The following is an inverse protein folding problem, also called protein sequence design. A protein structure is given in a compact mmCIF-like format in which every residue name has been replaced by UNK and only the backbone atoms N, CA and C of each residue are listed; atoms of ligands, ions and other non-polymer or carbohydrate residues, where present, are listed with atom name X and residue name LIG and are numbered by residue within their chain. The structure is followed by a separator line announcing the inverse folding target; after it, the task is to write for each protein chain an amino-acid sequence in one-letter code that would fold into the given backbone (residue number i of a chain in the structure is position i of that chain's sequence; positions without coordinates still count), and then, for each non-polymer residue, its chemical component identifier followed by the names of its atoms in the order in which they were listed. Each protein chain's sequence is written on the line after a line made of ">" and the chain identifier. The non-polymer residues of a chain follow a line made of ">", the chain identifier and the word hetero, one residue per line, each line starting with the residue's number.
data_IF_665278407262
#
_entry.id   IF_665278407262
#
_cell.length_a   1.000
_cell.length_b   1.000
_cell.length_c   1.000
_cell.angle_alpha   90.00
_cell.angle_beta   90.00
_cell.angle_gamma   90.00
#
_symmetry.space_group_name_H-M   'P 1'
#
loop_
_entity.id
_entity.type
_entity.pdbx_description
1 polymer ?
#
# COMPACT_ATOMS: atom_id res chain seq x y z
N UNK A 1 1.64 12.05 6.17
CA UNK A 1 1.94 10.89 6.62
C UNK A 1 1.63 10.64 7.88
N UNK A 2 2.23 11.26 9.32
CA UNK A 2 2.74 11.20 9.91
C UNK A 2 1.43 11.20 10.63
N UNK A 3 0.56 12.48 10.63
CA UNK A 3 -0.21 12.40 11.48
C UNK A 3 -1.74 11.17 10.99
N UNK A 4 -1.61 11.38 9.40
CA UNK A 4 -2.46 9.82 9.25
C UNK A 4 -1.64 8.39 10.16
N UNK A 5 -0.71 8.23 10.33
CA UNK A 5 0.06 6.73 10.64
C UNK A 5 -0.52 6.84 12.00
N UNK A 6 -0.36 8.06 12.71
CA UNK A 6 -0.76 8.49 14.06
C UNK A 6 -2.39 7.83 14.06
N UNK A 7 -3.15 8.62 13.51
CA UNK A 7 -4.49 8.29 13.13
C UNK A 7 -4.94 7.01 13.41
N UNK A 8 -4.10 5.88 12.33
CA UNK A 8 -4.66 4.26 12.14
C UNK A 8 -3.61 3.76 12.86
N UNK A 9 -2.49 3.83 13.35
CA UNK A 9 -1.62 2.52 14.27
C UNK A 9 -2.12 3.12 15.88
N UNK A 10 -2.62 1.69 15.99
CA UNK A 10 -2.71 2.08 17.95
C UNK A 10 -1.55 0.86 18.48
N UNK A 11 -0.53 0.77 17.87
CA UNK A 11 0.52 0.16 18.54
C UNK A 11 1.94 1.17 18.29
N UNK A 12 3.11 1.33 19.34
CA UNK A 12 4.55 1.85 18.91
C UNK A 12 4.50 1.75 17.72
N UNK A 13 5.10 2.52 16.96
CA UNK A 13 5.92 2.60 14.95
C UNK A 13 6.83 3.71 15.46
N UNK A 14 7.65 3.54 14.20
CA UNK A 14 8.79 4.54 14.15
C UNK A 14 8.21 4.23 12.51
N UNK A 15 9.05 5.56 11.95
CA UNK A 15 8.43 5.58 10.63
C UNK A 15 10.11 6.46 9.77
N UNK A 16 10.49 6.41 9.01
CA UNK A 16 11.90 6.56 8.58
C UNK A 16 11.59 7.82 7.97
N UNK A 17 12.59 8.92 8.52
CA UNK A 17 13.16 10.18 8.44
C UNK A 17 12.18 10.75 7.14
N UNK A 18 12.48 10.22 6.20
CA UNK A 18 12.10 10.58 4.54
C UNK A 18 10.76 10.90 4.03
N UNK A 19 10.07 9.81 4.80
CA UNK A 19 8.68 9.89 4.97
C UNK A 19 8.00 11.08 5.64
N UNK A 20 8.92 11.64 6.86
CA UNK A 20 8.19 12.57 7.38
C UNK A 20 8.04 14.12 7.09
N UNK A 21 7.17 14.28 7.02
CA UNK A 21 6.13 15.72 6.22
C UNK A 21 5.90 15.67 4.77
N UNK A 22 5.60 14.45 4.31
CA UNK A 22 4.66 14.16 3.02
C UNK A 22 3.95 14.69 3.42
N UNK A 23 2.73 15.01 2.63
CA UNK A 23 1.68 15.72 2.27
C UNK A 23 0.70 14.66 1.70
N UNK A 24 0.24 13.86 1.44
CA UNK A 24 -0.71 13.31 0.65
C UNK A 24 -2.04 14.06 0.18
N UNK A 25 -2.56 14.18 -1.12
CA UNK A 25 -3.85 14.39 -1.29
C UNK A 25 -4.66 13.28 -1.28
N UNK A 26 -5.96 13.46 -1.28
CA UNK A 26 -7.10 12.41 -1.35
C UNK A 26 -8.02 11.64 0.03
N UNK A 27 -8.47 10.57 0.18
CA UNK A 27 -8.88 9.84 1.11
C UNK A 27 -8.75 8.91 1.73
N UNK A 28 -9.32 8.25 2.36
CA UNK A 28 -8.94 7.36 3.29
C UNK A 28 -10.63 6.73 2.98
N UNK A 29 -10.91 5.10 2.27
CA UNK A 29 -12.24 4.72 2.02
C UNK A 29 -12.72 4.58 4.20
N UNK A 30 -13.55 4.37 4.58
CA UNK A 30 -14.24 3.62 5.58
C UNK A 30 -14.06 1.54 5.32
N UNK A 31 -12.75 1.61 6.17
CA UNK A 31 -12.08 0.38 5.96
C UNK A 31 -11.21 -0.13 7.58
N UNK A 32 -10.85 -1.10 6.98
CA UNK A 32 -10.26 -1.40 8.44
C UNK A 32 -8.57 -0.58 8.64
N UNK A 33 -7.97 -0.54 9.55
CA UNK A 33 -6.77 0.39 9.69
C UNK A 33 -5.67 -0.35 8.69
N UNK A 34 -5.70 -1.49 9.40
CA UNK A 34 -4.36 -1.99 8.34
C UNK A 34 -4.91 -2.17 6.72
N UNK A 35 -5.81 -1.89 6.21
CA UNK A 35 -6.14 -1.73 4.50
C UNK A 35 -5.89 -0.12 4.57
N UNK A 36 -6.34 1.09 5.23
CA UNK A 36 -6.01 2.40 5.70
C UNK A 36 -4.51 2.39 5.18
N UNK A 37 -3.57 1.64 5.93
CA UNK A 37 -2.61 1.66 6.61
C UNK A 37 -1.42 1.47 5.21
N UNK A 38 -2.25 0.22 4.59
CA UNK A 38 -1.76 -0.10 3.28
C UNK A 38 -1.04 0.81 2.11
N UNK A 39 -3.00 1.63 2.15
CA UNK A 39 -3.01 2.51 1.27
C UNK A 39 -1.90 3.65 1.49
N UNK A 40 -1.42 3.97 2.17
CA UNK A 40 -0.88 5.12 2.62
C UNK A 40 0.19 4.69 2.02
N UNK A 41 1.18 3.73 2.88
CA UNK A 41 2.39 2.98 2.33
C UNK A 41 2.58 2.87 0.87
N UNK A 42 1.52 2.43 0.49
CA UNK A 42 1.38 2.71 -1.39
C UNK A 42 1.78 3.56 -1.82
N UNK A 43 0.94 4.98 -1.73
CA UNK A 43 1.07 6.01 -1.80
C UNK A 43 2.55 6.55 -1.69
N UNK A 44 3.80 6.33 -0.63
CA UNK A 44 4.31 6.90 -0.17
C UNK A 44 5.47 5.54 -0.55
N UNK A 45 5.20 4.88 -1.26
CA UNK A 45 6.89 3.77 -1.08
C UNK A 45 7.21 2.81 0.12
N UNK A 46 6.73 2.92 1.37
CA UNK A 46 7.24 2.44 2.00
C UNK A 46 6.28 1.11 2.48
N UNK A 47 6.75 0.03 3.22
CA UNK A 47 6.32 -1.03 3.60
C UNK A 47 6.26 -1.28 5.16
N UNK A 48 5.52 -1.82 5.99
CA UNK A 48 5.49 -1.87 7.43
C UNK A 48 5.78 -3.20 7.89
N UNK A 49 6.90 -3.55 8.55
CA UNK A 49 7.71 -4.90 9.50
C UNK A 49 7.18 -4.40 11.15
N UNK A 50 6.65 -5.15 11.23
CA UNK A 50 6.84 -5.61 13.00
C UNK A 50 8.37 -6.01 13.71
N UNK A 51 8.88 -5.42 14.62
CA UNK A 51 10.28 -5.79 14.91
C UNK A 51 9.82 -6.92 15.75
N UNK A 52 11.54 -7.61 16.66
CA UNK A 52 10.56 -8.21 17.90
C UNK A 52 10.25 -8.33 19.13
N UNK A 53 10.06 -6.75 19.04
CA UNK A 53 9.64 -5.53 20.80
C UNK A 53 8.44 -5.53 20.51
N UNK A 54 7.55 -6.15 18.85
CA UNK A 54 6.30 -5.37 18.93
C UNK A 54 6.34 -3.83 17.97
N UNK A 55 6.89 -3.41 18.06
CA UNK A 55 7.35 -1.53 17.03
C UNK A 55 7.04 -2.17 15.89
N UNK A 56 6.40 -1.17 15.15
CA UNK A 56 5.77 -1.11 13.85
C UNK A 56 7.01 -0.05 13.26
N UNK A 57 8.10 -0.81 12.34
CA UNK A 57 8.65 0.15 11.55
C UNK A 57 8.00 -0.04 9.80
N UNK A 58 8.11 1.65 9.78
CA UNK A 58 8.13 1.80 8.35
C UNK A 58 8.94 2.43 7.77
N UNK A 59 9.56 1.44 6.74
CA UNK A 59 10.38 1.78 5.67
C UNK A 59 10.47 1.66 4.25
N UNK A 60 11.30 2.01 3.56
CA UNK A 60 11.31 2.00 2.52
C UNK A 60 11.13 1.14 1.79
N UNK A 61 10.16 1.06 0.41
CA UNK A 61 10.57 -0.26 -0.35
C UNK A 61 11.90 -0.15 -1.28
N UNK A 62 12.24 -1.14 -1.37
CA UNK A 62 13.54 -1.34 -2.15
C UNK A 62 14.71 -0.69 -1.96
N UNK A 63 15.35 0.05 -0.70
CA UNK A 63 16.05 0.74 -0.33
C UNK A 63 17.66 0.32 -0.71
N UNK A 64 18.10 -0.54 -1.39
CA UNK A 64 19.64 -0.90 -1.14
C UNK A 64 19.92 -2.17 -0.91
N UNK A 65 20.65 -2.94 -0.47
CA UNK A 65 20.75 -4.16 -0.20
C UNK A 65 20.61 -3.99 1.89
N UNK A 66 19.90 -4.50 1.91
CA UNK A 66 19.67 -5.00 3.63
C UNK A 66 20.72 -5.95 3.80
N UNK A 67 21.33 -7.10 2.92
CA UNK A 67 21.59 -8.02 3.83
C UNK A 67 22.54 -8.89 2.36
N UNK A 68 23.39 -9.94 2.26
CA UNK A 68 23.88 -11.05 1.41
C UNK A 68 23.60 -12.47 2.04
N UNK A 69 23.42 -13.32 0.99
CA UNK A 69 23.20 -14.30 1.03
C UNK A 69 24.16 -15.27 0.76
N UNK A 70 25.31 -15.60 1.46
CA UNK A 70 26.19 -15.74 0.98
C UNK A 70 26.59 -17.25 0.01
N UNK A 71 26.95 -17.97 -0.69
CA UNK A 71 27.25 -19.77 -1.48
C UNK A 71 27.06 -20.88 -0.41
N UNK A 72 27.83 -20.60 0.81
CA UNK A 72 27.50 -21.79 1.97
C UNK A 72 26.45 -21.57 2.75
N UNK A 73 25.54 -20.95 2.45
CA UNK A 73 24.42 -21.06 3.22
C UNK A 73 23.31 -21.25 2.23
N UNK A 74 23.17 -21.44 0.79
CA UNK A 74 22.05 -21.75 -0.01
C UNK A 74 22.70 -23.48 -0.30
N UNK A 75 21.45 -24.30 -0.06
CA UNK A 75 21.16 -25.65 -0.98
C UNK A 75 20.81 -25.31 -1.89
N UNK A 76 21.11 -26.71 -2.26
CA UNK A 76 21.23 -26.90 -3.70
C UNK A 76 19.59 -27.43 -4.18
N UNK A 77 19.08 -27.17 -5.14
CA UNK A 77 17.87 -27.38 -5.78
C UNK A 77 16.97 -26.12 -5.75
N UNK A 78 17.48 -24.99 -6.30
CA UNK A 78 17.04 -23.55 -6.62
C UNK A 78 16.06 -24.00 -7.87
N UNK A 79 14.79 -23.37 -7.75
CA UNK A 79 13.89 -23.20 -8.82
C UNK A 79 13.81 -21.25 -9.28
N UNK A 80 13.99 -20.95 -10.79
CA UNK A 80 14.12 -20.05 -11.28
C UNK A 80 12.80 -20.36 -11.94
N UNK A 81 11.77 -19.24 -11.88
CA UNK A 81 10.42 -19.07 -12.47
C UNK A 81 10.89 -18.02 -13.20
N UNK A 82 9.95 -18.04 -14.55
CA UNK A 82 9.92 -16.76 -15.45
C UNK A 82 8.26 -16.12 -15.12
N UNK A 83 8.31 -15.14 -14.48
CA UNK A 83 6.69 -14.64 -14.78
C UNK A 83 6.32 -13.77 -16.55
N UNK A 84 5.08 -13.63 -16.13
CA UNK A 84 4.89 -13.26 -17.75
C UNK A 84 4.91 -11.72 -17.65
N UNK A 85 5.68 -11.36 -19.03
CA UNK A 85 6.50 -9.71 -19.49
C UNK A 85 5.28 -8.94 -18.97
N UNK A 86 5.28 -7.67 -18.52
CA UNK A 86 4.36 -6.72 -18.31
C UNK A 86 4.93 -5.49 -19.41
N UNK A 87 4.16 -5.20 -19.64
CA UNK A 87 4.62 -4.03 -21.05
C UNK A 87 4.51 -2.61 -21.08
N UNK A 88 2.63 -2.51 -19.80
CA UNK A 88 2.76 -1.08 -19.38
C UNK A 88 2.33 -0.95 -17.66
N UNK A 89 2.84 0.10 -17.17
CA UNK A 89 1.89 0.25 -16.06
C UNK A 89 1.14 1.25 -15.98
N UNK A 90 -0.10 1.56 -15.70
CA UNK A 90 -1.10 2.80 -15.42
C UNK A 90 -1.47 3.25 -14.41
N UNK A 91 -1.49 3.99 -14.21
CA UNK A 91 -1.90 4.44 -12.60
C UNK A 91 -2.86 5.31 -12.77
N UNK A 92 -4.17 5.42 -12.28
CA UNK A 92 -5.20 6.24 -12.24
C UNK A 92 -4.65 7.35 -11.40
N UNK A 93 -4.82 8.65 -11.45
CA UNK A 93 -4.72 9.94 -10.68
C UNK A 93 -6.01 10.35 -10.19
N UNK A 94 -5.87 10.50 -9.38
CA UNK A 94 -7.31 11.28 -8.48
C UNK A 94 -7.10 12.77 -7.80
N UNK A 95 -7.56 13.76 -8.27
CA UNK A 95 -8.06 14.87 -8.35
C UNK A 95 -9.09 15.09 -7.49
N UNK A 96 -9.32 16.03 -6.33
CA UNK A 96 -10.88 16.16 -5.64
C UNK A 96 -10.89 17.70 -5.74
N UNK A 97 -11.92 18.18 -6.01
CA UNK A 97 -11.91 19.76 -6.32
C UNK A 97 -13.07 20.44 -5.09
N UNK A 98 -13.17 20.90 -4.16
CA UNK A 98 -14.37 21.27 -3.38
C UNK A 98 -15.33 21.72 -4.64
N UNK A 99 -16.81 21.23 -4.71
CA UNK A 99 -17.77 21.57 -5.62
C UNK A 99 -18.70 22.86 -4.89
N UNK A 100 -19.61 23.37 -5.22
CA UNK A 100 -20.80 23.80 -4.90
C UNK A 100 -22.06 23.45 -4.84
N UNK A 101 -22.29 21.71 -5.68
CA UNK A 101 -23.39 21.32 -5.61
C UNK A 101 -23.91 20.54 -4.73
N UNK A 102 -24.70 20.60 -3.49
CA UNK A 102 -25.35 20.38 -2.62
C UNK A 102 -25.82 18.98 -3.16
N UNK A 103 -25.99 17.82 -2.55
CA UNK A 103 -26.42 16.65 -2.72
C UNK A 103 -27.46 15.82 -1.29
N UNK A 104 -28.61 15.57 -1.59
CA UNK A 104 -28.63 14.65 -0.08
C UNK A 104 -28.19 13.08 -0.33
N UNK A 105 -27.46 13.22 1.10
CA UNK A 105 -26.44 11.85 1.25
C UNK A 105 -27.07 10.86 1.77
N UNK A 106 -28.04 10.83 2.86
CA UNK A 106 -28.94 10.32 3.87
C UNK A 106 -30.33 10.68 3.98
N UNK A 107 -31.39 10.19 3.56
CA UNK A 107 -32.54 10.45 4.02
C UNK A 107 -33.35 8.86 4.31
N UNK A 108 -33.99 9.53 6.15
CA UNK A 108 -34.87 8.38 6.63
C UNK A 108 -34.44 8.29 8.29
N UNK A 109 -34.61 7.14 8.79
CA UNK A 109 -34.56 7.13 10.23
C UNK A 109 -32.95 6.85 10.69
N UNK A 110 -32.52 6.86 11.93
CA UNK A 110 -31.16 7.02 12.56
C UNK A 110 -31.25 6.24 13.65
N UNK A 111 -30.18 5.18 14.30
CA UNK A 111 -29.89 4.99 15.35
C UNK A 111 -28.65 5.69 15.86
N UNK A 112 -28.53 5.62 17.86
CA UNK A 112 -27.62 6.45 18.07
C UNK A 112 -26.18 5.60 17.94
N UNK A 113 -25.08 6.21 16.74
CA UNK A 113 -24.27 5.82 16.34
C UNK A 113 -24.13 5.15 14.96
N UNK A 114 -25.24 5.17 14.45
CA UNK A 114 -25.17 4.79 13.11
C UNK A 114 -24.13 5.83 12.21
N UNK A 115 -23.64 4.65 11.63
CA UNK A 115 -22.60 5.22 9.93
C UNK A 115 -22.97 5.42 9.15
N UNK A 116 -23.30 6.40 8.80
CA UNK A 116 -24.27 6.26 6.89
C UNK A 116 -22.50 6.38 6.12
N UNK A 117 -22.48 5.87 5.10
CA UNK A 117 -21.16 5.88 4.44
C UNK A 117 -21.76 6.40 3.05
N UNK A 118 -20.80 7.43 2.48
CA UNK A 118 -21.47 8.11 0.82
C UNK A 118 -20.34 7.38 0.08
N UNK A 119 -20.96 7.30 -1.06
CA UNK A 119 -20.19 6.02 -2.23
C UNK A 119 -18.70 7.40 -2.70
N UNK A 120 -18.97 8.45 -2.62
CA UNK A 120 -18.06 10.20 -2.87
C UNK A 120 -17.77 11.14 -1.84
N UNK A 121 -16.64 10.95 -1.55
CA UNK A 121 -16.49 12.30 -0.49
C UNK A 121 -17.22 13.33 -0.42
N UNK A 122 -17.34 13.90 0.52
CA UNK A 122 -18.35 14.81 0.56
C UNK A 122 -17.98 15.99 1.64
N UNK A 123 -18.12 17.18 2.13
CA UNK A 123 -17.72 18.08 2.91
C UNK A 123 -19.20 19.25 3.03
N UNK A 124 -18.99 19.88 3.97
CA UNK A 124 -20.18 21.26 4.72
C UNK A 124 -21.48 19.86 4.83
N UNK A 125 -21.40 19.07 5.67
CA UNK A 125 -22.48 18.48 5.94
C UNK A 125 -23.11 19.13 7.07
N UNK A 126 -24.93 19.11 6.25
CA UNK A 126 -25.79 19.92 7.14
C UNK A 126 -26.84 18.62 7.21
N UNK A 127 -27.19 18.91 9.29
CA UNK A 127 -28.53 17.66 8.68
C UNK A 127 -29.84 18.32 9.83
N UNK A 128 -30.70 17.28 9.38
CA UNK A 128 -32.12 17.93 9.82
C UNK A 128 -32.54 16.45 10.20
N UNK A 129 -33.42 16.90 11.60
CA UNK A 129 -33.88 15.69 12.14
C UNK A 129 -33.04 14.91 13.06
N UNK A 130 -31.70 14.86 12.92
CA UNK A 130 -30.41 13.88 13.55
C UNK A 130 -29.82 15.09 13.87
N UNK A 131 -28.50 14.60 14.87
CA UNK A 131 -27.27 15.48 14.73
C UNK A 131 -25.92 14.54 14.33
N UNK A 132 -25.07 15.20 13.42
CA UNK A 132 -23.72 14.51 13.08
C UNK A 132 -22.80 14.52 14.37
N UNK A 133 -22.57 13.60 14.84
CA UNK A 133 -21.54 13.33 16.09
C UNK A 133 -19.81 13.34 15.42
N UNK A 134 -19.63 12.58 14.30
CA UNK A 134 -18.32 12.60 13.47
C UNK A 134 -18.42 12.73 12.65
N UNK A 135 -17.69 12.82 11.86
CA UNK A 135 -17.47 12.77 10.37
C UNK A 135 -16.29 12.43 9.34
N UNK A 136 -15.83 11.68 8.26
CA UNK A 136 -14.45 11.94 8.17
C UNK A 136 -14.55 12.41 5.98
N UNK A 137 -14.23 11.73 5.06
CA UNK A 137 -14.67 12.16 4.02
C UNK A 137 -15.53 11.50 3.43
N UNK A 138 -16.22 10.39 3.83
CA UNK A 138 -17.32 9.55 2.76
C UNK A 138 -18.06 9.05 4.00
N UNK A 139 -18.18 9.36 5.09
CA UNK A 139 -19.30 9.04 6.21
C UNK A 139 -19.41 10.12 7.05
N UNK A 140 -20.51 10.21 7.96
CA UNK A 140 -20.96 10.57 9.07
C UNK A 140 -21.47 9.55 10.02
N UNK A 141 -21.53 9.78 11.54
CA UNK A 141 -22.03 9.11 12.49
C UNK A 141 -22.97 9.82 12.73
N UNK A 142 -24.38 9.36 12.70
CA UNK A 142 -25.68 9.94 13.16
C UNK A 142 -26.12 9.50 14.64
N UNK A 143 -27.33 11.04 15.50
CA UNK A 143 -27.80 10.58 16.56
C UNK A 143 -28.99 9.81 16.16
N UNK A 144 -29.20 9.41 17.24
CA UNK A 144 -31.06 9.09 16.80
C UNK A 144 -31.56 10.26 16.33
N UNK A 145 -32.77 9.76 15.30
CA UNK A 145 -33.53 10.53 14.54
C UNK A 145 -34.18 10.04 13.10
N UNK A 146 -35.22 11.47 12.62
CA UNK A 146 -35.78 11.41 11.20
C UNK A 146 -35.53 12.30 10.26
N UNK A 147 -35.20 12.42 9.65
CA UNK A 147 -34.40 13.78 8.71
C UNK A 147 -33.84 13.15 7.72
N UNK A 148 -32.91 14.16 7.62
CA UNK A 148 -31.90 13.87 5.79
C UNK A 148 -30.78 14.62 6.24
N UNK A 149 -29.61 14.08 5.73
CA UNK A 149 -28.56 14.34 6.00
C UNK A 149 -27.92 14.92 4.29
N UNK A 150 -27.64 16.31 4.42
CA UNK A 150 -27.09 16.82 2.76
C UNK A 150 -25.62 17.20 3.29
N UNK A 151 -25.05 17.37 2.22
CA UNK A 151 -23.33 18.10 1.79
C UNK A 151 -23.13 18.15 0.35
N UNK A 152 -22.00 19.24 0.56
CA UNK A 152 -21.64 19.10 -0.66
C UNK A 152 -20.23 18.19 -1.11
N UNK A 153 -20.51 18.21 -2.22
CA UNK A 153 -19.89 17.06 -3.40
C UNK A 153 -18.40 17.47 -3.65
N UNK A 154 -17.57 16.48 -3.95
CA UNK A 154 -16.52 17.05 -4.77
C UNK A 154 -16.39 16.97 -5.79
N UNK A 155 -16.19 17.49 -7.01
CA UNK A 155 -15.50 17.11 -8.14
C UNK A 155 -14.60 16.53 -8.62
N UNK A 156 -14.61 15.11 -9.16
CA UNK A 156 -13.73 14.31 -8.80
C UNK A 156 -13.22 14.33 -10.79
N UNK A 157 -12.28 14.34 -10.95
CA UNK A 157 -11.08 14.42 -12.13
C UNK A 157 -10.34 13.25 -11.70
N UNK A 158 -9.87 12.70 -12.84
CA UNK A 158 -9.01 11.41 -13.10
C UNK A 158 -8.10 12.07 -14.48
N UNK A 159 -6.80 11.40 -14.18
CA UNK A 159 -6.08 11.15 -15.22
C UNK A 159 -5.01 9.70 -15.47
N UNK A 160 -5.09 8.69 -16.16
CA UNK A 160 -4.00 7.70 -16.40
C UNK A 160 -2.47 8.55 -16.82
N UNK A 161 -1.99 8.17 -15.55
CA UNK A 161 -0.25 8.17 -15.84
C UNK A 161 0.21 6.92 -16.03
N UNK A 162 0.64 6.70 -17.51
CA UNK A 162 1.15 5.45 -17.72
C UNK A 162 3.03 5.24 -18.06
N UNK A 163 3.27 4.21 -17.80
CA UNK A 163 5.15 4.10 -17.77
C UNK A 163 5.21 2.73 -18.74
N UNK A 164 5.93 2.97 -19.83
CA UNK A 164 6.39 1.41 -20.33
C UNK A 164 7.11 0.55 -19.41
N UNK A 165 7.09 -0.80 -19.42
CA UNK A 165 7.93 -1.76 -18.32
C UNK A 165 9.01 -2.42 -19.38
N UNK A 166 8.57 -3.15 -20.06
CA UNK A 166 9.17 -4.48 -21.30
C UNK A 166 8.18 -4.52 -22.70
N UNK A 167 9.45 -4.41 -23.67
CA UNK A 167 8.65 -4.73 -24.96
C UNK A 167 8.23 -6.24 -25.03
N UNK A 168 7.25 -6.65 -25.70
CA UNK A 168 6.68 -8.02 -25.89
C UNK A 168 5.41 -7.98 -26.78
N UNK A 169 5.29 -8.94 -27.49
CA UNK A 169 3.95 -9.24 -28.89
C UNK A 169 2.72 -8.96 -28.53
N UNK A 170 2.30 -9.00 -26.92
CA UNK A 170 1.22 -9.16 -26.43
C UNK A 170 0.89 -7.93 -25.27
N UNK A 171 -0.17 -7.08 -25.10
CA UNK A 171 0.25 -6.00 -23.94
C UNK A 171 -0.48 -7.13 -23.31
N UNK A 172 0.29 -6.62 -21.88
CA UNK A 172 -0.16 -7.12 -20.25
C UNK A 172 0.57 -5.75 -19.39
N UNK A 173 -1.08 -5.41 -19.14
CA UNK A 173 -0.84 -3.70 -18.70
C UNK A 173 -1.19 -3.86 -17.12
N UNK A 174 -0.69 -3.15 -16.26
CA UNK A 174 -1.41 -3.45 -15.13
C UNK A 174 -1.88 -2.12 -14.09
N UNK A 175 -3.05 -2.39 -14.27
CA UNK A 175 -3.77 -0.90 -13.62
C UNK A 175 -3.74 -0.87 -12.23
N UNK A 176 -3.87 0.21 -11.88
CA UNK A 176 -4.33 0.67 -10.77
C UNK A 176 -5.10 2.19 -10.60
N UNK A 177 -6.11 1.47 -10.02
CA UNK A 177 -7.23 2.57 -10.00
C UNK A 177 -8.37 2.56 -8.67
N UNK A 178 -8.18 1.88 -7.47
CA UNK A 178 -8.32 1.89 -6.58
C UNK A 178 -7.59 2.97 -5.95
N UNK A 179 -6.59 3.24 -5.76
CA UNK A 179 -5.72 4.11 -4.92
C UNK A 179 -5.86 5.46 -4.91
N UNK A 180 -6.65 5.81 -3.68
CA UNK A 180 -7.59 7.11 -4.14
C UNK A 180 -6.18 8.35 -3.39
N UNK A 181 -5.64 7.80 -2.73
CA UNK A 181 -4.35 8.68 -1.95
C UNK A 181 -3.04 9.12 -3.46
N UNK A 182 -3.42 8.23 -4.33
CA UNK A 182 -2.75 8.71 -5.45
C UNK A 182 -2.97 9.95 -6.46
N UNK A 183 -2.19 10.86 -6.33
CA UNK A 183 -2.59 12.61 -6.36
C UNK A 183 -1.66 13.01 -7.91
N UNK A 184 -1.94 14.24 -8.54
CA UNK A 184 -0.69 14.78 -8.83
C UNK A 184 0.18 14.73 -8.35
N UNK A 185 0.87 15.00 -6.91
CA UNK A 185 2.09 14.93 -6.40
C UNK A 185 2.95 13.42 -6.20
N UNK A 186 2.29 12.60 -6.47
CA UNK A 186 2.67 11.33 -6.20
C UNK A 186 2.67 10.14 -7.09
N UNK A 187 1.51 10.35 -8.44
CA UNK A 187 1.17 9.34 -9.12
C UNK A 187 2.17 9.08 -10.03
N UNK A 188 3.05 10.00 -10.51
CA UNK A 188 4.37 9.80 -12.10
C UNK A 188 5.28 8.90 -10.91
N UNK A 189 5.80 9.49 -9.45
CA UNK A 189 6.45 8.31 -8.73
C UNK A 189 6.04 6.86 -7.96
N UNK A 190 4.65 6.69 -8.23
CA UNK A 190 3.85 5.32 -7.85
C UNK A 190 4.14 4.67 -9.26
N UNK A 191 3.74 5.50 -10.12
CA UNK A 191 4.06 4.48 -11.71
C UNK A 191 5.06 4.25 -12.13
N UNK A 192 6.25 4.83 -11.96
CA UNK A 192 7.73 4.72 -11.74
C UNK A 192 8.00 3.40 -11.43
N UNK A 193 7.73 3.76 -10.13
CA UNK A 193 7.93 2.68 -8.90
C UNK A 193 7.72 0.88 -9.56
N UNK A 194 6.22 1.28 -9.77
CA UNK A 194 5.38 -0.38 -10.62
C UNK A 194 6.34 -0.70 -11.49
N UNK A 195 7.06 0.53 -12.38
CA UNK A 195 7.40 -0.18 -13.89
C UNK A 195 8.74 -0.97 -13.42
N UNK A 196 9.80 -0.20 -12.50
CA UNK A 196 10.66 -0.60 -11.70
C UNK A 196 10.76 -2.02 -10.97
N UNK A 197 9.75 -2.43 -10.56
CA UNK A 197 9.09 -4.07 -9.93
C UNK A 197 9.04 -4.92 -10.99
N UNK A 198 7.91 -4.18 -12.14
CA UNK A 198 7.31 -5.08 -12.90
C UNK A 198 8.37 -5.26 -14.02
N UNK A 199 9.91 -4.69 -14.32
CA UNK A 199 11.00 -4.77 -14.73
C UNK A 199 12.20 -6.40 -14.64
N UNK A 200 11.75 -6.98 -13.32
CA UNK A 200 12.05 -7.88 -12.88
C UNK A 200 10.97 -9.21 -13.48
N UNK A 201 11.44 -10.42 -14.55
CA UNK A 201 10.45 -11.30 -14.73
C UNK A 201 11.06 -12.43 -13.70
N UNK A 202 12.25 -12.87 -13.26
CA UNK A 202 12.59 -13.92 -12.60
C UNK A 202 12.47 -13.59 -11.01
N UNK A 203 11.38 -14.84 -11.00
CA UNK A 203 11.22 -15.31 -9.34
C UNK A 203 12.43 -16.22 -8.83
N UNK A 204 13.12 -16.35 -7.69
CA UNK A 204 14.06 -17.72 -7.36
C UNK A 204 13.29 -18.36 -6.34
N UNK A 205 13.12 -19.40 -6.19
CA UNK A 205 12.81 -20.01 -5.02
C UNK A 205 14.10 -20.86 -4.14
N UNK A 206 14.70 -20.24 -3.39
CA UNK A 206 16.10 -21.08 -3.20
C UNK A 206 15.70 -21.21 -1.24
N UNK A 207 16.26 -22.55 -1.01
CA UNK A 207 15.93 -22.82 0.45
C UNK A 207 18.09 -22.00 1.20
N UNK A 208 17.70 -21.87 1.87
CA UNK A 208 18.33 -21.06 2.92
C UNK A 208 18.84 -21.80 4.22
N UNK A 209 19.75 -21.71 4.20
CA UNK A 209 20.29 -21.60 6.12
C UNK A 209 19.75 -19.98 6.65
N UNK A 210 18.34 -19.81 7.28
CA UNK A 210 18.10 -18.44 7.94
C UNK A 210 18.79 -17.55 8.38
N UNK A 211 19.23 -16.31 8.19
CA UNK A 211 20.32 -15.28 9.09
C UNK A 211 19.44 -14.28 9.28
N UNK A 212 18.26 -14.12 9.34
CA UNK A 212 17.14 -13.06 9.66
C UNK A 212 16.36 -12.25 8.30
N UNK A 213 16.70 -12.94 7.39
CA UNK A 213 16.01 -12.26 6.58
C UNK A 213 14.37 -12.35 6.34
N UNK A 214 14.03 -10.82 5.68
CA UNK A 214 12.14 -11.09 6.27
C UNK A 214 11.95 -10.69 4.44
N UNK A 215 10.79 -10.44 4.04
CA UNK A 215 9.92 -10.32 3.34
C UNK A 215 9.77 -8.36 3.41
N UNK A 216 10.23 -7.89 2.06
CA UNK A 216 10.51 -6.54 1.54
C UNK A 216 12.47 -6.56 2.09
N UNK A 217 13.32 -7.28 2.69
CA UNK A 217 14.29 -6.64 2.89
C UNK A 217 15.18 -7.16 1.04
N UNK A 218 16.26 -6.72 0.52
CA UNK A 218 16.39 -6.77 -1.04
C UNK A 218 18.13 -6.98 -0.37
N UNK A 219 18.25 -8.54 -0.82
CA UNK A 219 19.71 -9.21 -0.80
C UNK A 219 20.10 -9.30 -2.20
N UNK A 220 21.93 -9.82 -2.14
CA UNK A 220 22.53 -9.76 -2.97
C UNK A 220 22.80 -11.61 -2.45
N UNK A 221 22.64 -11.97 -3.77
CA UNK A 221 23.06 -13.66 -4.01
C UNK A 221 23.72 -14.03 -5.30
N UNK A 222 24.53 -15.35 -5.02
CA UNK A 222 24.66 -15.74 -6.48
C UNK A 222 23.66 -16.19 -7.21
N UNK A 223 23.63 -15.81 -8.10
CA UNK A 223 22.25 -16.53 -9.32
C UNK A 223 22.90 -18.46 -9.50
N UNK A 224 21.53 -18.81 -9.85
CA UNK A 224 21.87 -20.58 -10.19
C UNK A 224 22.69 -20.47 -11.67
N UNK A 225 23.01 -19.82 -12.69
CA UNK A 225 23.20 -19.88 -13.95
C UNK A 225 24.93 -18.86 -13.76
N UNK A 226 25.08 -18.14 -12.39
CA UNK A 226 26.58 -17.83 -12.12
C UNK A 226 26.05 -15.89 -12.28
N UNK A 227 27.21 -15.59 -11.55
CA UNK A 227 27.44 -14.18 -11.05
C UNK A 227 26.34 -13.28 -9.97
N UNK A 228 26.68 -12.46 -9.43
CA UNK A 228 26.25 -12.11 -8.40
C UNK A 228 24.94 -11.28 -8.81
N UNK A 229 23.72 -11.32 -8.21
CA UNK A 229 22.54 -11.02 -8.44
C UNK A 229 21.51 -10.44 -7.30
N UNK A 230 21.00 -9.25 -7.39
CA UNK A 230 20.19 -8.59 -6.33
C UNK A 230 18.59 -8.60 -6.39
N UNK A 231 17.99 -9.46 -5.53
CA UNK A 231 16.37 -9.81 -5.15
C UNK A 231 15.78 -9.22 -4.35
N UNK A 232 14.55 -8.49 -3.85
CA UNK A 232 13.45 -8.52 -3.18
C UNK A 232 12.80 -9.81 -2.29
N UNK A 233 12.72 -9.78 -1.10
CA UNK A 233 12.56 -11.27 -0.83
C UNK A 233 10.80 -10.65 -0.88
N UNK A 234 9.89 -11.93 -1.13
CA UNK A 234 8.82 -11.84 -1.47
C UNK A 234 7.62 -12.33 0.18
N UNK A 235 8.34 -13.53 -0.14
CA UNK A 235 7.92 -14.44 1.06
C UNK A 235 9.55 -15.46 1.65
N UNK A 236 8.89 -15.52 3.16
CA UNK A 236 9.67 -16.40 3.72
C UNK A 236 8.54 -17.52 4.44
N UNK A 237 9.23 -18.60 4.53
CA UNK A 237 8.60 -20.41 5.28
C UNK A 237 9.76 -20.41 5.39
N UNK A 238 9.71 -20.55 7.11
CA UNK A 238 10.78 -20.92 8.37
C UNK A 238 10.57 -21.91 8.52
N UNK A 239 11.21 -22.98 8.55
CA UNK A 239 11.07 -24.11 8.75
C UNK A 239 12.13 -24.41 10.10
N UNK A 240 11.53 -25.04 11.07
CA UNK A 240 12.29 -25.59 12.35
C UNK A 240 12.06 -26.80 12.69
N UNK A 241 13.21 -27.94 11.98
CA UNK A 241 13.77 -29.15 11.91
C UNK A 241 14.41 -29.10 13.25
N UNK A 242 14.55 -29.85 14.11
CA UNK A 242 14.84 -30.09 15.60
C UNK A 242 16.14 -30.55 15.13
N UNK A 243 16.92 -31.17 14.48
CA UNK A 243 18.26 -31.72 14.50
C UNK A 243 19.49 -30.83 14.09
N UNK A 244 20.05 -30.73 14.86
CA UNK A 244 21.46 -29.96 14.60
C UNK A 244 22.34 -31.58 14.36
N UNK A 245 22.45 -31.57 12.61
CA UNK A 245 23.56 -32.22 12.63
C UNK A 245 24.93 -31.88 12.73
N UNK A 246 25.70 -31.76 13.53
CA UNK A 246 26.98 -31.32 13.36
C UNK A 246 27.55 -32.38 13.07
N UNK A 247 28.31 -32.31 11.31
CA UNK A 247 28.88 -33.26 10.86
C UNK A 247 30.03 -32.53 10.79
N UNK A 248 30.86 -33.72 11.67
CA UNK A 248 32.43 -33.62 11.49
C UNK A 248 33.67 -33.84 10.38
#
# INVERSE_FOLDING_TARGET
>A
VDELVAEICTIPYIIQSKFAGIKLYGWLPVATRRANLAQVLFAIGAHAKTDQNGVLRIESLWDGVSNSIPPDRIFWGDKVTYESKVTEVSVLEHQYIKGTEEATLFEGVAEEGDIIQFEEPAYDLVASGFSVQSSGANYAVLSAGTGTLTGKKYVHMTRDVRVPVLEDDVDNVIEVKEATLVSLTNSAAVAQRLAGYYQYIEALDHEVVYGGERPGDVVAFEHPYGGESKGCIKDTAITMGGRLVASE
#
